data_IF_911817196079
#
_entry.id   IF_911817196079
#
_cell.length_a   1.000
_cell.length_b   1.000
_cell.length_c   1.000
_cell.angle_alpha   90.00
_cell.angle_beta   90.00
_cell.angle_gamma   90.00
#
_symmetry.space_group_name_H-M   'P 1'
#
loop_
_entity.id
_entity.type
_entity.pdbx_description
1 polymer ?
#
# COMPACT_ATOMS: atom_id res chain seq x y z
N UNK A 1 51.15 10.79 15.89
CA UNK A 1 51.14 10.10 15.01
C UNK A 1 50.32 9.11 14.79
N UNK A 2 48.86 9.14 14.13
CA UNK A 2 47.53 8.69 14.54
C UNK A 2 47.69 7.34 12.85
N UNK A 3 48.35 6.43 12.83
CA UNK A 3 48.09 5.62 11.71
C UNK A 3 46.51 5.26 11.10
N UNK A 4 46.00 5.97 10.49
CA UNK A 4 44.51 5.48 9.43
C UNK A 4 44.79 4.22 8.43
N UNK A 5 43.85 3.26 8.97
CA UNK A 5 44.10 2.10 8.67
C UNK A 5 42.90 2.27 7.63
N UNK A 6 42.71 2.01 6.51
CA UNK A 6 41.31 1.83 5.19
C UNK A 6 40.97 1.42 5.98
N UNK A 7 39.34 1.37 6.57
CA UNK A 7 38.27 0.81 6.34
C UNK A 7 38.06 -0.03 5.40
N UNK A 8 37.85 -0.83 4.80
CA UNK A 8 37.20 -1.63 3.78
C UNK A 8 35.90 -1.55 4.19
N UNK A 9 35.47 -0.82 4.06
CA UNK A 9 33.91 -0.80 4.05
C UNK A 9 33.59 -1.87 2.11
N UNK A 10 33.13 -2.70 2.70
CA UNK A 10 32.58 -3.79 1.71
C UNK A 10 31.57 -3.12 0.67
N UNK A 11 31.97 -2.60 -0.33
CA UNK A 11 31.01 -2.40 -1.29
C UNK A 11 30.59 -3.57 -1.51
N UNK A 12 28.70 -3.55 -0.87
CA UNK A 12 28.06 -4.64 -1.24
C UNK A 12 27.85 -4.29 -2.43
N UNK A 13 28.28 -5.24 -3.02
CA UNK A 13 27.79 -5.78 -4.68
C UNK A 13 26.33 -4.82 -5.55
N UNK A 14 26.63 -3.91 -5.79
CA UNK A 14 25.25 -3.68 -6.60
C UNK A 14 25.09 -5.02 -7.83
N UNK A 15 25.00 -6.30 -7.54
CA UNK A 15 24.32 -7.06 -8.29
C UNK A 15 23.44 -7.48 -7.91
N UNK A 16 22.53 -6.88 -7.64
CA UNK A 16 20.94 -7.64 -7.75
C UNK A 16 20.25 -6.59 -8.02
N UNK A 17 20.05 -5.45 -9.28
CA UNK A 17 19.25 -5.34 -10.05
C UNK A 17 18.59 -6.78 -10.65
N UNK A 18 17.88 -7.27 -9.67
CA UNK A 18 16.49 -7.69 -9.93
C UNK A 18 15.78 -6.81 -10.29
N UNK A 19 15.53 -6.53 -11.70
CA UNK A 19 14.26 -6.24 -12.45
C UNK A 19 13.31 -6.09 -11.38
N UNK A 20 13.29 -4.50 -10.89
CA UNK A 20 12.09 -3.74 -10.20
C UNK A 20 11.01 -4.07 -11.19
N UNK A 21 9.94 -4.81 -11.14
CA UNK A 21 9.36 -5.21 -12.25
C UNK A 21 8.18 -4.55 -11.72
N UNK A 22 7.23 -3.32 -11.81
CA UNK A 22 6.28 -2.96 -11.04
C UNK A 22 5.14 -3.98 -11.17
N UNK A 23 4.12 -3.62 -10.33
CA UNK A 23 3.45 -4.81 -9.65
C UNK A 23 2.25 -4.37 -11.27
N UNK A 24 1.45 -5.82 -11.63
CA UNK A 24 0.74 -5.35 -12.50
C UNK A 24 -0.40 -4.34 -13.06
N UNK A 25 -1.11 -4.15 -11.58
CA UNK A 25 -1.77 -2.77 -11.30
C UNK A 25 -1.18 -1.39 -11.59
N UNK A 26 0.13 -1.36 -11.50
CA UNK A 26 0.93 -0.29 -11.68
C UNK A 26 0.06 0.61 -12.61
N UNK A 27 0.09 -0.06 -13.83
CA UNK A 27 -0.59 0.47 -14.80
C UNK A 27 -1.93 1.80 -14.78
N UNK A 28 -2.72 1.00 -13.63
CA UNK A 28 -3.76 1.69 -13.53
C UNK A 28 -4.03 2.85 -12.35
N UNK A 29 -2.41 3.11 -11.71
CA UNK A 29 -2.10 3.77 -10.76
C UNK A 29 -1.91 5.49 -11.57
N UNK A 30 -2.80 6.60 -11.00
CA UNK A 30 -1.93 7.77 -11.04
C UNK A 30 -0.23 7.73 -10.44
N UNK A 31 0.32 9.01 -11.81
CA UNK A 31 1.75 8.62 -11.91
C UNK A 31 2.41 8.76 -9.91
N UNK A 32 1.80 9.82 -9.15
CA UNK A 32 2.00 10.04 -7.28
C UNK A 32 1.92 8.58 -7.09
N UNK A 33 0.40 7.87 -7.40
CA UNK A 33 0.45 6.88 -6.33
C UNK A 33 1.48 5.63 -6.64
N UNK A 34 1.88 5.41 -8.13
CA UNK A 34 2.68 4.48 -8.66
C UNK A 34 4.50 4.91 -7.85
N UNK A 35 4.77 5.99 -7.46
CA UNK A 35 5.71 5.63 -6.58
C UNK A 35 5.53 4.81 -5.21
N UNK A 36 4.79 4.92 -4.56
CA UNK A 36 4.15 4.32 -3.48
C UNK A 36 3.95 2.19 -3.82
N UNK A 37 3.41 2.27 -5.08
CA UNK A 37 3.62 0.76 -5.47
C UNK A 37 4.63 0.61 -5.36
N UNK A 38 5.28 -0.91 -4.87
CA UNK A 38 6.22 -1.59 -4.67
C UNK A 38 5.59 -3.21 -5.17
N UNK A 39 6.92 -3.85 -6.56
CA UNK A 39 6.29 -4.96 -6.26
C UNK A 39 6.98 -5.80 -5.44
N UNK A 40 6.40 -7.46 -4.49
CA UNK A 40 6.60 -8.13 -3.33
C UNK A 40 7.39 -8.05 -4.14
N UNK A 41 9.39 -8.34 -3.07
CA UNK A 41 10.24 -9.10 -3.20
C UNK A 41 9.98 -10.82 -3.38
N UNK A 42 11.00 -11.58 -4.61
CA UNK A 42 10.69 -12.95 -4.95
C UNK A 42 11.02 -13.58 -3.54
N UNK A 43 11.77 -13.06 -2.69
CA UNK A 43 12.18 -13.87 -1.24
C UNK A 43 11.64 -13.01 -0.11
N UNK A 44 10.59 -12.06 -0.46
CA UNK A 44 9.98 -11.53 0.90
C UNK A 44 8.98 -12.32 1.46
N UNK A 45 9.42 -12.47 3.02
CA UNK A 45 8.15 -13.20 3.76
C UNK A 45 6.92 -12.88 3.45
N UNK A 46 6.11 -13.47 4.44
CA UNK A 46 4.49 -13.39 3.87
C UNK A 46 3.69 -12.34 4.82
N UNK A 47 4.65 -11.75 6.03
CA UNK A 47 4.30 -10.80 7.01
C UNK A 47 5.12 -9.49 6.51
N UNK A 48 6.54 -9.62 5.91
CA UNK A 48 6.61 -8.18 5.29
C UNK A 48 5.44 -7.94 3.64
N UNK A 49 5.49 -9.17 3.26
CA UNK A 49 4.73 -8.66 2.01
C UNK A 49 3.30 -7.86 2.45
N UNK A 50 2.41 -8.39 3.80
CA UNK A 50 1.32 -7.92 4.46
C UNK A 50 1.31 -6.56 4.77
N UNK A 51 2.70 -5.95 5.12
CA UNK A 51 3.15 -4.89 5.96
C UNK A 51 3.03 -3.92 4.64
N UNK A 52 3.90 -4.14 3.26
CA UNK A 52 3.40 -3.89 1.91
C UNK A 52 2.69 -3.21 1.97
N UNK A 53 1.59 -4.39 1.65
CA UNK A 53 0.57 -4.29 1.05
C UNK A 53 -0.45 -2.66 2.23
N UNK A 54 -0.34 -2.64 3.33
CA UNK A 54 -0.74 -1.74 4.31
C UNK A 54 0.13 -0.35 4.28
N UNK A 55 0.80 -0.64 4.26
CA UNK A 55 1.97 0.73 3.97
C UNK A 55 1.45 1.50 2.48
N UNK A 56 1.08 0.66 1.39
CA UNK A 56 0.66 0.99 0.15
C UNK A 56 -1.27 1.39 -0.19
N UNK A 57 -1.83 0.97 0.74
CA UNK A 57 -3.35 1.24 1.38
C UNK A 57 -3.50 2.45 1.76
N UNK A 58 -2.27 2.80 2.88
CA UNK A 58 -1.92 3.93 3.63
C UNK A 58 -2.23 5.51 2.71
N UNK A 59 -1.05 5.34 1.64
CA UNK A 59 -0.68 5.72 0.07
C UNK A 59 -2.38 6.35 -0.67
N UNK A 60 -2.83 4.95 -0.66
CA UNK A 60 -4.31 4.95 -1.66
C UNK A 60 -5.16 5.65 -1.05
N UNK A 61 -5.63 5.29 0.71
CA UNK A 61 -6.49 6.32 1.07
C UNK A 61 -5.86 7.71 1.14
N UNK A 62 -4.66 8.65 1.40
CA UNK A 62 -4.07 9.41 1.68
C UNK A 62 -4.56 10.23 0.13
N UNK A 63 -4.48 9.41 -1.09
CA UNK A 63 -4.50 9.64 -2.68
C UNK A 63 -6.03 10.33 -2.82
N UNK A 64 -7.23 9.21 -2.25
CA UNK A 64 -8.37 9.37 -2.77
C UNK A 64 -9.37 10.37 -1.74
N UNK A 65 -8.86 10.38 -0.49
CA UNK A 65 -9.01 11.70 0.16
C UNK A 65 -8.64 13.03 0.04
N UNK A 66 -7.69 13.48 -0.90
CA UNK A 66 -7.41 14.82 -1.47
C UNK A 66 -7.73 14.67 -3.35
N UNK A 67 -8.09 13.81 -3.72
CA UNK A 67 -8.71 13.24 -5.28
C UNK A 67 -9.44 12.31 -5.00
N UNK A 68 -11.04 13.13 -4.76
CA UNK A 68 -12.10 12.16 -4.26
C UNK A 68 -12.38 11.88 -6.31
N UNK A 69 -12.64 10.77 -6.74
CA UNK A 69 -12.72 10.07 -7.69
C UNK A 69 -14.17 9.86 -8.57
N UNK A 70 -14.96 10.66 -8.90
CA UNK A 70 -16.00 10.15 -9.13
C UNK A 70 -16.85 8.54 -9.36
N UNK A 71 -17.48 8.45 -9.00
CA UNK A 71 -17.88 7.24 -8.75
C UNK A 71 -17.53 6.02 -10.10
N UNK A 72 -17.86 6.71 -11.57
CA UNK A 72 -17.55 6.35 -13.18
C UNK A 72 -16.09 5.76 -13.41
N UNK A 73 -14.95 6.44 -12.05
CA UNK A 73 -13.80 6.17 -12.54
C UNK A 73 -13.22 6.09 -10.79
N UNK A 74 -13.20 4.70 -10.78
CA UNK A 74 -13.45 4.47 -8.97
C UNK A 74 -11.99 3.75 -9.23
N UNK A 75 -10.89 3.81 -8.75
CA UNK A 75 -9.25 3.52 -8.51
C UNK A 75 -9.34 2.59 -8.08
N UNK A 76 -10.07 2.29 -7.03
CA UNK A 76 -10.11 1.25 -6.21
C UNK A 76 -10.38 -0.07 -7.25
N UNK A 77 -11.23 -0.13 -7.81
CA UNK A 77 -12.19 -1.04 -8.71
C UNK A 77 -11.44 -1.26 -10.02
N UNK A 78 -10.72 -0.34 -10.45
CA UNK A 78 -9.51 -0.36 -12.00
C UNK A 78 -8.54 -1.58 -11.07
N UNK A 79 -8.22 -0.98 -9.89
CA UNK A 79 -6.95 -1.93 -9.60
C UNK A 79 -7.34 -3.68 -8.86
N UNK A 80 -8.49 -4.05 -8.46
CA UNK A 80 -8.94 -5.13 -8.21
C UNK A 80 -9.29 -6.35 -9.57
N UNK A 81 -9.26 -5.34 -11.20
CA UNK A 81 -9.08 -5.85 -11.97
C UNK A 81 -7.95 -6.55 -12.23
N UNK A 82 -6.82 -6.50 -12.14
CA UNK A 82 -5.74 -6.69 -11.92
C UNK A 82 -4.94 -6.89 -10.61
N UNK A 83 -6.08 -7.59 -9.87
CA UNK A 83 -5.45 -8.46 -8.85
C UNK A 83 -5.63 -9.50 -8.59
N UNK A 84 -4.49 -10.52 -8.28
CA UNK A 84 -4.90 -12.28 -8.02
C UNK A 84 -5.37 -12.40 -6.24
N UNK A 85 -6.42 -12.17 -6.24
CA UNK A 85 -7.04 -12.27 -4.84
C UNK A 85 -7.38 -14.07 -4.67
N UNK A 86 -6.40 -14.77 -5.72
CA UNK A 86 -6.03 -16.57 -5.14
C UNK A 86 -5.07 -17.11 -4.98
N UNK A 87 -3.85 -15.64 -5.09
CA UNK A 87 -2.66 -15.96 -5.48
C UNK A 87 -2.54 -16.24 -3.50
N UNK A 88 -1.61 -17.34 -3.26
CA UNK A 88 -0.89 -17.33 -1.90
C UNK A 88 0.67 -17.20 -1.92
N UNK A 89 1.03 -17.25 -1.11
CA UNK A 89 2.04 -16.65 -0.25
C UNK A 89 2.30 -15.34 -0.21
N UNK A 90 3.76 -14.60 -0.62
CA UNK A 90 3.66 -13.09 -0.61
C UNK A 90 2.56 -11.99 -1.11
N UNK A 91 2.30 -12.79 -2.56
CA UNK A 91 1.07 -11.73 -3.10
C UNK A 91 -0.28 -11.72 -2.67
N UNK A 92 -0.77 -12.93 -2.06
CA UNK A 92 -1.79 -12.73 -1.33
C UNK A 92 -1.72 -11.96 -0.12
N UNK A 93 -0.65 -11.91 0.77
CA UNK A 93 -0.59 -11.64 1.87
C UNK A 93 -0.48 -9.84 2.25
N UNK A 94 -0.10 -9.66 0.38
CA UNK A 94 0.50 -8.08 0.13
C UNK A 94 -1.54 -7.60 -0.32
N UNK A 95 -2.15 -8.04 -0.57
CA UNK A 95 -3.77 -7.84 -0.92
C UNK A 95 -4.47 -7.82 0.51
N UNK A 96 -3.90 -9.09 1.21
CA UNK A 96 -4.55 -8.79 2.59
C UNK A 96 -4.30 -7.86 3.54
N UNK A 97 -2.51 -7.16 3.52
CA UNK A 97 -2.51 -6.31 3.95
C UNK A 97 -2.94 -5.05 3.35
N UNK A 98 -2.90 -4.95 1.79
CA UNK A 98 -4.14 -3.34 1.52
C UNK A 98 -5.81 -3.62 2.23
N UNK A 99 -6.23 -4.47 2.02
CA UNK A 99 -7.91 -4.51 2.56
C UNK A 99 -7.52 -4.57 3.46
N UNK A 100 -6.56 -4.95 4.63
CA UNK A 100 -7.30 -5.17 5.93
C UNK A 100 -7.35 -3.66 6.69
N UNK A 101 -6.45 -2.81 5.64
CA UNK A 101 -6.35 -1.52 6.28
C UNK A 101 -7.53 -0.15 5.69
N UNK A 102 -8.11 -0.93 4.22
CA UNK A 102 -8.67 -0.42 3.68
C UNK A 102 -10.30 -0.57 4.81
N UNK A 103 -10.63 -1.59 5.37
CA UNK A 103 -11.73 -2.13 6.55
C UNK A 103 -11.70 -1.84 7.83
N UNK A 104 -10.27 -1.55 8.10
CA UNK A 104 -10.06 -0.64 9.46
C UNK A 104 -10.59 0.95 9.23
N UNK A 105 -10.30 1.27 7.67
CA UNK A 105 -11.11 3.03 7.50
C UNK A 105 -12.10 2.98 7.49
N UNK A 106 -12.82 2.10 6.74
CA UNK A 106 -14.19 2.00 6.46
C UNK A 106 -15.20 1.80 7.88
N UNK A 107 -14.43 0.85 8.93
CA UNK A 107 -14.89 1.09 10.25
C UNK A 107 -14.78 2.06 10.72
N UNK A 108 -13.54 2.99 10.59
CA UNK A 108 -13.16 3.96 11.60
C UNK A 108 -14.63 5.19 10.56
N UNK A 109 -14.44 5.26 10.09
CA UNK A 109 -15.66 6.00 9.31
C UNK A 109 -16.91 5.46 9.56
N UNK A 110 -17.23 4.79 9.10
CA UNK A 110 -18.95 4.19 9.86
C UNK A 110 -19.13 4.77 11.22
N UNK A 111 -17.93 4.51 12.41
CA UNK A 111 -18.43 4.71 13.68
C UNK A 111 -18.18 6.39 13.93
N UNK A 112 -17.53 7.25 13.19
CA UNK A 112 -17.69 8.67 12.75
C UNK A 112 -19.38 9.30 12.60
N UNK A 113 -19.43 8.24 11.85
CA UNK A 113 -20.82 9.33 11.29
C UNK A 113 -21.97 8.84 12.21
N UNK A 114 -21.91 7.46 12.56
CA UNK A 114 -22.55 6.67 13.84
C UNK A 114 -22.97 7.88 14.92
N UNK A 115 -21.77 8.21 15.25
CA UNK A 115 -21.19 9.23 16.18
C UNK A 115 -22.01 10.60 16.14
N UNK A 116 -21.81 11.44 14.75
CA UNK A 116 -22.56 12.91 14.34
C UNK A 116 -24.31 12.59 13.81
N UNK A 117 -24.49 11.26 13.27
CA UNK A 117 -25.66 11.19 13.63
C UNK A 117 -26.89 10.96 15.03
N UNK A 118 -25.91 10.86 15.89
CA UNK A 118 -26.50 10.58 17.35
C UNK A 118 -26.07 12.39 17.80
N UNK A 119 -25.67 13.30 17.60
CA UNK A 119 -25.10 14.35 18.57
C UNK A 119 -26.05 15.29 17.83
N UNK A 120 -27.01 14.76 16.63
CA UNK A 120 -28.04 15.77 16.07
C UNK A 120 -29.78 15.76 16.78
N UNK A 121 -29.72 14.68 17.71
CA UNK A 121 -30.85 14.96 18.47
C UNK A 121 -30.96 14.67 20.33
N UNK A 122 -30.60 16.17 20.15
CA UNK A 122 -31.33 16.61 21.47
C UNK A 122 -30.80 18.12 21.65
N UNK A 123 -32.36 18.56 20.83
CA UNK A 123 -32.54 20.51 21.61
C UNK A 123 -34.07 20.26 21.66
N UNK A 124 -34.65 19.30 22.98
CA UNK A 124 -36.00 19.84 23.68
C UNK A 124 -36.15 20.28 24.75
#
# INVERSE_FOLDING_TARGET
MSVKRPFRRHEHSADQAESLQEPAFAVCLPPRLRLYCAAVPAGAGEQEAYRMGREFAGHYIEHVAHHPCAAEDSLLARMAEYADFTAEGPEGEYWAGFFSLLEEAVLSAAEFLDADGKMGGSIH
#
